data_IF_389137602551
#
_entry.id   IF_389137602551
#
_cell.length_a   1.000
_cell.length_b   1.000
_cell.length_c   1.000
_cell.angle_alpha   90.00
_cell.angle_beta   90.00
_cell.angle_gamma   90.00
#
_symmetry.space_group_name_H-M   'P 1'
#
loop_
_entity.id
_entity.type
_entity.pdbx_description
1 polymer ?
#
# COMPACT_ATOMS: atom_id res chain seq x y z
N UNK A 1 -3.82 -9.67 7.77
CA UNK A 1 -3.22 -11.02 6.98
C UNK A 1 -2.04 -11.66 7.87
N UNK A 2 -1.29 -11.01 8.98
CA UNK A 2 -0.36 -11.11 10.11
C UNK A 2 0.59 -12.25 9.28
N UNK A 3 1.09 -11.83 7.59
CA UNK A 3 2.27 -12.27 7.46
C UNK A 3 3.61 -12.05 7.37
N UNK A 4 4.62 -12.81 7.17
CA UNK A 4 5.98 -11.82 7.39
C UNK A 4 6.40 -11.57 6.01
N UNK A 5 6.99 -10.57 5.85
CA UNK A 5 8.34 -10.42 4.45
C UNK A 5 9.34 -11.25 4.57
N UNK A 6 9.78 -11.51 3.26
CA UNK A 6 10.78 -12.33 3.31
C UNK A 6 11.80 -11.26 2.12
N UNK A 7 13.05 -10.56 1.95
CA UNK A 7 13.43 -10.13 0.86
C UNK A 7 14.15 -11.36 -0.09
N UNK A 8 14.38 -12.91 0.70
CA UNK A 8 14.68 -13.71 0.25
C UNK A 8 13.97 -14.85 -0.14
N UNK A 9 14.34 -15.82 -0.96
CA UNK A 9 13.64 -16.95 -1.03
C UNK A 9 14.43 -18.16 -0.48
N UNK A 10 13.69 -18.95 0.16
CA UNK A 10 13.78 -20.53 1.34
C UNK A 10 12.64 -21.25 1.00
N UNK A 11 13.04 -22.49 1.19
CA UNK A 11 11.84 -23.18 1.48
C UNK A 11 11.14 -23.28 2.45
N UNK A 12 10.87 -22.14 3.19
CA UNK A 12 10.07 -22.11 4.59
C UNK A 12 8.83 -20.98 4.00
N UNK A 13 9.42 -20.48 2.49
CA UNK A 13 8.24 -19.78 2.32
C UNK A 13 6.80 -20.17 1.74
N UNK A 14 5.80 -20.10 1.88
CA UNK A 14 4.76 -20.35 1.43
C UNK A 14 4.08 -19.78 0.07
N UNK A 15 4.70 -18.91 -0.69
CA UNK A 15 3.88 -18.35 -1.57
C UNK A 15 5.35 -17.22 -2.19
N UNK A 16 5.07 -16.95 -3.47
CA UNK A 16 6.34 -15.89 -3.98
C UNK A 16 5.47 -15.05 -5.15
N UNK A 17 5.35 -13.77 -4.64
CA UNK A 17 4.69 -12.81 -5.68
C UNK A 17 5.52 -12.44 -6.30
N UNK A 18 5.18 -11.91 -8.22
CA UNK A 18 5.75 -11.81 -9.36
C UNK A 18 5.43 -10.86 -10.40
N UNK A 19 6.14 -9.75 -10.74
CA UNK A 19 5.40 -9.23 -11.79
C UNK A 19 5.57 -10.10 -13.22
N UNK A 20 7.11 -10.32 -13.23
CA UNK A 20 6.79 -11.26 -14.84
C UNK A 20 7.74 -12.70 -14.41
N UNK A 21 7.59 -13.51 -15.11
CA UNK A 21 8.70 -14.36 -15.29
C UNK A 21 9.98 -14.36 -15.66
N UNK A 22 10.53 -15.22 -15.57
CA UNK A 22 12.28 -15.51 -15.75
C UNK A 22 12.83 -14.63 -14.67
N UNK A 23 12.64 -14.42 -13.38
CA UNK A 23 13.17 -14.58 -12.87
C UNK A 23 14.12 -15.78 -12.20
N UNK A 24 15.57 -16.16 -11.75
CA UNK A 24 15.92 -17.08 -11.24
C UNK A 24 15.03 -17.57 -9.89
N UNK A 25 14.29 -16.33 -8.77
CA UNK A 25 13.62 -16.80 -8.09
C UNK A 25 12.21 -17.73 -8.37
N UNK A 26 11.67 -17.32 -9.24
CA UNK A 26 10.55 -17.72 -10.38
C UNK A 26 10.91 -19.78 -10.44
N UNK A 27 11.60 -19.75 -10.81
CA UNK A 27 12.28 -21.19 -11.52
C UNK A 27 12.27 -21.35 -9.98
N UNK A 28 13.23 -21.38 -9.38
CA UNK A 28 13.36 -22.24 -7.81
C UNK A 28 12.55 -22.28 -6.97
N UNK A 29 11.28 -20.98 -7.20
CA UNK A 29 9.86 -21.31 -6.25
C UNK A 29 8.98 -22.48 -6.88
N UNK A 30 9.13 -22.52 -8.29
CA UNK A 30 8.48 -23.67 -8.87
C UNK A 30 9.14 -25.34 -9.14
N UNK A 31 10.85 -25.18 -8.59
CA UNK A 31 11.26 -26.19 -8.40
C UNK A 31 11.03 -26.58 -6.64
N UNK A 32 10.58 -25.64 -6.15
CA UNK A 32 10.23 -26.36 -4.65
C UNK A 32 8.77 -26.18 -4.43
N UNK A 33 7.99 -25.94 -5.28
CA UNK A 33 6.49 -26.23 -4.82
C UNK A 33 5.74 -25.15 -5.01
N UNK A 34 6.98 -24.02 -4.89
CA UNK A 34 5.72 -22.86 -3.62
C UNK A 34 5.26 -21.91 -4.86
N UNK A 35 4.24 -21.58 -4.89
CA UNK A 35 3.02 -21.18 -5.64
C UNK A 35 3.35 -19.49 -5.69
N UNK A 36 3.66 -19.34 -7.35
CA UNK A 36 3.95 -17.75 -7.95
C UNK A 36 2.84 -17.13 -8.44
N UNK A 37 2.42 -16.19 -7.78
CA UNK A 37 1.07 -15.32 -8.19
C UNK A 37 1.90 -13.86 -8.48
N UNK A 38 1.03 -13.10 -9.13
CA UNK A 38 0.71 -11.65 -8.99
C UNK A 38 0.54 -10.82 -7.98
N UNK A 39 0.51 -9.50 -8.16
CA UNK A 39 0.14 -8.53 -7.49
C UNK A 39 -0.82 -8.64 -7.06
N UNK A 40 -2.01 -8.74 -7.59
CA UNK A 40 -3.59 -8.84 -8.07
C UNK A 40 -3.82 -9.60 -6.45
N UNK A 41 -3.42 -10.93 -6.53
CA UNK A 41 -3.76 -11.68 -5.40
C UNK A 41 -3.40 -10.89 -3.91
N UNK A 42 -2.57 -10.41 -3.55
CA UNK A 42 -1.95 -9.58 -2.84
C UNK A 42 -3.34 -8.72 -2.29
N UNK A 43 -3.24 -7.27 -3.53
CA UNK A 43 -4.56 -6.69 -3.69
C UNK A 43 -5.98 -7.19 -3.18
N UNK A 44 -6.52 -8.00 -3.61
CA UNK A 44 -7.67 -9.01 -3.53
C UNK A 44 -7.83 -9.47 -1.97
N UNK A 45 -6.44 -9.77 -1.56
CA UNK A 45 -7.07 -9.94 -0.07
C UNK A 45 -6.75 -9.37 0.78
N UNK A 46 -5.90 -8.23 0.45
CA UNK A 46 -5.54 -6.85 0.84
C UNK A 46 -7.44 -6.33 1.13
N UNK A 47 -8.05 -6.03 0.36
CA UNK A 47 -9.32 -5.77 -0.17
C UNK A 47 -10.62 -7.08 0.58
N UNK A 48 -9.98 -7.88 1.17
CA UNK A 48 -10.91 -8.85 1.99
C UNK A 48 -11.60 -9.90 1.49
N UNK A 49 -11.21 -9.84 -0.06
CA UNK A 49 -11.33 -10.99 -0.99
C UNK A 49 -10.33 -11.91 -0.04
N UNK A 50 -11.81 -13.47 0.17
CA UNK A 50 -10.44 -14.22 1.02
C UNK A 50 -10.12 -15.04 -0.93
N UNK A 51 -9.26 -14.97 -1.21
CA UNK A 51 -8.71 -15.52 -2.79
C UNK A 51 -7.95 -16.16 -2.63
N UNK A 52 -7.70 -17.71 -3.33
CA UNK A 52 -6.43 -18.50 -3.26
C UNK A 52 -5.64 -18.33 -4.83
N UNK A 53 -4.42 -18.71 -4.03
CA UNK A 53 -2.99 -18.75 -4.69
C UNK A 53 -3.48 -19.54 -5.70
N UNK A 54 -4.16 -20.30 -6.10
CA UNK A 54 -3.93 -21.58 -7.33
C UNK A 54 -5.09 -20.82 -8.30
N UNK A 55 -6.30 -19.92 -8.40
CA UNK A 55 -6.78 -19.28 -9.40
C UNK A 55 -6.43 -18.70 -10.47
N UNK A 56 -6.63 -19.30 -11.63
CA UNK A 56 -5.62 -18.94 -13.08
C UNK A 56 -5.43 -16.99 -13.45
N UNK A 57 -6.45 -16.66 -12.90
CA UNK A 57 -6.32 -14.64 -13.03
C UNK A 57 -5.32 -14.25 -11.70
N UNK A 58 -4.66 -15.23 -11.04
CA UNK A 58 -3.27 -14.47 -10.40
C UNK A 58 -2.15 -15.49 -10.86
N UNK A 59 -2.28 -16.22 -11.80
CA UNK A 59 -0.93 -16.72 -12.49
C UNK A 59 0.06 -15.70 -13.28
N UNK A 60 1.61 -15.42 -13.40
CA UNK A 60 2.63 -15.00 -14.43
C UNK A 60 1.85 -15.02 -15.66
N UNK A 61 1.75 -13.85 -16.14
CA UNK A 61 1.68 -13.29 -16.97
C UNK A 61 0.16 -13.04 -17.50
N UNK A 62 -1.07 -13.75 -16.78
CA UNK A 62 -2.36 -12.78 -16.56
C UNK A 62 -2.13 -11.15 -16.47
N UNK A 63 -3.12 -10.62 -17.55
CA UNK A 63 -3.51 -9.11 -17.39
C UNK A 63 -3.68 -8.33 -16.03
N UNK A 64 -2.67 -8.25 -15.29
CA UNK A 64 -2.63 -7.49 -13.77
C UNK A 64 -2.66 -5.74 -14.26
N UNK A 65 -3.93 -5.45 -13.91
CA UNK A 65 -4.32 -3.81 -13.81
C UNK A 65 -3.68 -3.25 -12.51
N UNK A 66 -2.84 -1.91 -12.63
CA UNK A 66 -1.93 -1.05 -11.56
C UNK A 66 -2.93 -1.11 -10.68
N UNK A 67 -1.81 -1.35 -9.23
CA UNK A 67 -2.48 -1.37 -7.81
C UNK A 67 -2.61 0.34 -7.45
N UNK A 68 -2.98 0.89 -8.31
CA UNK A 68 -3.11 2.54 -8.28
C UNK A 68 -4.84 2.41 -8.68
N UNK A 69 -5.91 1.79 -8.49
CA UNK A 69 -7.26 2.19 -8.48
C UNK A 69 -7.52 3.52 -7.81
N UNK A 70 -8.13 4.50 -9.33
CA UNK A 70 -8.47 5.65 -8.12
C UNK A 70 -9.82 5.87 -7.81
N UNK A 71 -9.61 6.46 -6.94
CA UNK A 71 -10.37 7.02 -5.96
C UNK A 71 -11.78 6.43 -5.55
N UNK A 72 -12.63 6.43 -7.16
CA UNK A 72 -13.84 5.59 -7.60
C UNK A 72 -13.88 4.39 -7.44
N UNK A 73 -12.52 3.82 -7.96
CA UNK A 73 -12.64 2.04 -8.07
C UNK A 73 -12.22 1.54 -6.67
N UNK A 74 -11.16 2.52 -5.77
CA UNK A 74 -11.18 1.99 -4.43
C UNK A 74 -12.57 1.69 -3.51
N UNK A 75 -13.35 2.46 -3.73
CA UNK A 75 -15.02 2.61 -3.12
C UNK A 75 -15.78 1.22 -3.32
N UNK A 76 -15.66 0.98 -4.74
CA UNK A 76 -16.22 -0.12 -5.42
C UNK A 76 -15.56 -1.41 -5.09
N UNK A 77 -15.06 -1.39 -4.45
CA UNK A 77 -13.76 -2.77 -4.47
C UNK A 77 -14.48 -3.10 -3.01
N UNK A 78 -14.80 -2.93 -1.94
CA UNK A 78 -15.42 -2.99 -0.37
C UNK A 78 -16.13 -1.78 0.42
N UNK A 79 -16.64 -2.38 0.81
CA UNK A 79 -18.00 -1.28 1.73
C UNK A 79 -17.06 -0.30 2.69
N UNK A 80 -16.06 -0.71 3.49
CA UNK A 80 -15.03 -0.46 4.23
C UNK A 80 -14.39 0.50 3.73
N UNK A 81 -13.61 0.70 2.12
CA UNK A 81 -12.79 1.46 1.91
C UNK A 81 -13.93 2.64 1.49
N UNK A 82 -15.30 2.52 1.20
CA UNK A 82 -16.54 3.13 1.07
C UNK A 82 -16.83 3.99 2.17
N UNK A 83 -16.53 3.46 3.36
CA UNK A 83 -17.18 4.02 4.78
C UNK A 83 -15.62 4.76 5.33
N UNK A 84 -14.16 4.48 5.10
CA UNK A 84 -12.85 5.29 5.52
C UNK A 84 -13.04 6.43 4.34
N UNK A 85 -13.55 6.08 3.04
CA UNK A 85 -13.62 7.79 2.26
C UNK A 85 -14.60 8.49 1.84
N UNK A 86 -15.56 8.26 2.59
CA UNK A 86 -16.75 8.84 3.58
C UNK A 86 -16.65 10.30 3.80
N UNK A 87 -15.73 10.43 5.02
CA UNK A 87 -15.42 11.37 5.91
C UNK A 87 -14.68 12.47 4.80
N UNK A 88 -13.88 11.73 3.52
CA UNK A 88 -12.83 12.90 2.56
C UNK A 88 -14.25 13.13 1.30
N UNK A 89 -15.46 13.13 1.67
CA UNK A 89 -16.25 13.67 0.62
C UNK A 89 -17.04 14.43 1.21
N UNK A 90 -17.47 14.90 2.46
CA UNK A 90 -18.21 15.82 3.22
C UNK A 90 -17.56 17.02 3.54
N UNK A 91 -18.32 18.01 2.89
CA UNK A 91 -17.75 19.17 2.66
C UNK A 91 -17.37 19.63 4.21
N UNK A 92 -15.91 20.22 4.34
CA UNK A 92 -15.98 20.94 5.72
C UNK A 92 -16.37 22.43 5.44
N UNK A 93 -17.73 22.65 6.15
CA UNK A 93 -18.16 23.92 6.00
C UNK A 93 -17.32 24.66 7.11
N UNK A 94 -16.55 26.03 6.55
CA UNK A 94 -15.93 26.52 7.08
C UNK A 94 -16.62 27.99 7.44
N UNK A 95 -16.87 28.41 8.75
CA UNK A 95 -17.95 29.76 8.78
C UNK A 95 -16.40 30.80 8.58
N UNK A 96 -16.84 31.90 8.64
CA UNK A 96 -16.11 33.50 8.85
C UNK A 96 -15.09 33.33 9.66
N UNK A 97 -15.74 33.45 10.71
CA UNK A 97 -15.22 33.37 12.26
C UNK A 97 -14.23 32.30 12.67
N UNK A 98 -14.29 30.90 12.36
CA UNK A 98 -13.00 29.87 12.25
C UNK A 98 -12.39 29.98 11.16
N UNK A 99 -12.45 30.73 9.94
CA UNK A 99 -11.51 31.01 9.15
C UNK A 99 -10.57 31.67 9.44
N UNK A 100 -11.34 33.11 10.64
CA UNK A 100 -10.20 34.04 11.04
C UNK A 100 -9.61 33.51 11.97
N UNK A 101 -10.34 32.36 12.79
CA UNK A 101 -9.65 32.38 13.82
C UNK A 101 -8.12 31.00 13.57
N UNK A 102 -8.21 30.26 12.64
CA UNK A 102 -7.03 29.56 11.66
C UNK A 102 -6.14 30.33 11.72
N UNK A 103 -6.60 31.64 11.07
CA UNK A 103 -5.35 32.39 10.39
C UNK A 103 -4.59 32.97 11.56
N UNK A 104 -4.92 33.62 13.01
CA UNK A 104 -4.76 33.83 13.78
C UNK A 104 -3.91 32.35 14.62
N UNK A 105 -4.38 31.83 14.97
CA UNK A 105 -3.72 30.64 15.15
C UNK A 105 -2.71 30.03 14.56
N UNK A 106 -2.58 29.71 13.26
CA UNK A 106 -1.28 29.64 11.64
C UNK A 106 -0.38 30.68 12.62
N UNK A 107 -0.49 32.12 12.22
CA UNK A 107 0.46 33.33 12.60
C UNK A 107 0.88 32.84 13.85
N UNK A 108 0.21 32.42 15.29
CA UNK A 108 0.78 32.33 16.58
C UNK A 108 1.88 30.82 16.28
N UNK A 109 1.22 30.42 15.90
CA UNK A 109 2.25 29.35 16.14
C UNK A 109 3.34 29.42 14.82
N UNK A 110 3.29 29.91 13.70
CA UNK A 110 4.37 30.09 13.18
C UNK A 110 5.70 31.44 13.71
N UNK A 111 5.12 32.39 14.38
CA UNK A 111 5.72 32.75 15.65
C UNK A 111 6.24 32.08 16.80
N UNK A 112 6.26 31.39 16.78
CA UNK A 112 6.36 30.18 17.86
C UNK A 112 7.34 29.20 17.61
N UNK A 113 8.79 29.93 17.89
CA UNK A 113 10.53 29.10 17.78
C UNK A 113 10.30 27.47 18.38
N UNK A 114 9.23 27.28 19.15
CA UNK A 114 9.33 26.08 19.85
C UNK A 114 8.30 24.87 19.61
N UNK A 115 7.63 25.36 18.96
CA UNK A 115 6.77 24.54 18.18
C UNK A 115 6.76 23.89 16.69
N UNK A 116 7.92 24.09 15.96
CA UNK A 116 8.88 24.26 14.58
C UNK A 116 10.16 24.25 14.62
N UNK A 117 11.14 23.84 15.11
CA UNK A 117 12.39 23.64 15.30
C UNK A 117 13.22 23.59 14.09
N UNK A 118 12.25 23.25 12.96
CA UNK A 118 13.04 22.73 11.69
C UNK A 118 12.74 24.07 10.51
N UNK A 119 12.82 25.33 11.16
CA UNK A 119 12.27 26.62 10.17
C UNK A 119 13.28 26.78 9.06
N UNK A 120 14.81 26.41 9.95
CA UNK A 120 16.13 26.28 9.11
C UNK A 120 16.48 25.03 8.21
N UNK A 121 15.75 24.21 8.10
CA UNK A 121 15.90 23.42 6.82
C UNK A 121 15.28 23.15 5.90
N UNK A 122 15.10 24.05 4.86
CA UNK A 122 14.74 24.61 3.85
C UNK A 122 15.58 24.57 2.92
N UNK A 123 17.10 24.40 2.82
CA UNK A 123 18.16 24.28 1.88
C UNK A 123 18.65 22.30 1.36
N UNK A 124 18.38 21.78 1.30
CA UNK A 124 18.89 20.28 1.58
C UNK A 124 17.90 19.51 0.26
N UNK A 125 18.14 19.75 -0.64
CA UNK A 125 17.29 19.03 -1.58
C UNK A 125 17.63 17.44 -1.96
N UNK A 126 16.58 16.81 -1.48
CA UNK A 126 16.24 15.61 -0.77
C UNK A 126 16.56 14.68 -2.48
N UNK A 127 17.26 13.81 -2.68
CA UNK A 127 17.07 12.86 -3.68
C UNK A 127 15.64 11.99 -4.03
N UNK A 128 15.46 11.68 -4.75
CA UNK A 128 14.00 11.10 -5.99
C UNK A 128 14.53 9.54 -5.19
N UNK A 129 13.18 9.27 -4.74
CA UNK A 129 13.42 7.79 -3.78
C UNK A 129 12.83 6.68 -5.04
N UNK A 130 13.72 5.51 -5.12
CA UNK A 130 13.80 4.59 -6.34
C UNK A 130 12.72 3.63 -5.63
N UNK A 131 12.03 2.49 -6.17
CA UNK A 131 11.00 1.78 -6.49
C UNK A 131 11.65 0.37 -5.58
N UNK A 132 10.69 0.10 -4.80
CA UNK A 132 11.01 -1.68 -3.49
C UNK A 132 10.04 -2.27 -4.19
N UNK A 133 10.52 -3.53 -4.20
CA UNK A 133 9.77 -4.70 -4.88
C UNK A 133 9.75 -5.44 -3.18
N UNK A 134 8.42 -6.28 -3.14
CA UNK A 134 7.39 -6.53 -2.07
C UNK A 134 7.19 -8.04 -2.20
N UNK A 135 7.33 -9.24 -1.14
CA UNK A 135 6.66 -10.36 -1.18
C UNK A 135 6.53 -10.91 0.37
N UNK A 136 5.29 -11.65 0.62
CA UNK A 136 4.75 -11.83 1.88
C UNK A 136 4.99 -13.52 2.05
N UNK A 137 5.10 -13.52 3.07
CA UNK A 137 4.94 -15.44 3.94
C UNK A 137 3.67 -15.20 4.89
N UNK A 138 2.96 -16.01 4.73
CA UNK A 138 1.74 -16.44 5.81
C UNK A 138 1.99 -17.59 6.59
N UNK A 139 2.28 -16.96 7.66
CA UNK A 139 2.34 -18.78 8.79
C UNK A 139 1.15 -18.89 9.46
N UNK A 140 0.23 -20.04 8.67
CA UNK A 140 -0.78 -20.50 9.40
C UNK A 140 -0.31 -21.33 10.84
N UNK A 141 -0.78 -20.55 11.81
CA UNK A 141 -0.80 -21.45 13.05
C UNK A 141 -2.27 -22.37 13.02
N UNK A 142 -1.64 -24.05 13.87
CA UNK A 142 -2.39 -24.45 13.58
C UNK A 142 -3.21 -24.57 14.90
#
# INVERSE_FOLDING_TARGET
>A
MGARFTPYLSRHNSLLIAKTGGVGKVEKAREWDIPVVNYQWLADNYAGQRVEAGCQKYQLGQPCEGVSPGPYILEMINDQFKQLLFAWKMPIIVTPEQWRHSFDTKQAVENDEGVFPNKKLRSVASPSPTFFFICFVFQTHS
#
